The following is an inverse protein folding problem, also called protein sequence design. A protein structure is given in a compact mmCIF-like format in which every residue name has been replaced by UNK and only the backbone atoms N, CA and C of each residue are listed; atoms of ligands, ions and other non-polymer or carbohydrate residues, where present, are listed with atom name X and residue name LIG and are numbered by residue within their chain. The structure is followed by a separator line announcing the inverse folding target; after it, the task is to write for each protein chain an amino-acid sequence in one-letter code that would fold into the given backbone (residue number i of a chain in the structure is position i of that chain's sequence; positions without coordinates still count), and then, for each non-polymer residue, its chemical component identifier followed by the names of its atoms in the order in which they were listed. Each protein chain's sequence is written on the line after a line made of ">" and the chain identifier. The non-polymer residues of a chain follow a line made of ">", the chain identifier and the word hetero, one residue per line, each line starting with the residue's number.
data_IF_835473299549
#
_entry.id   IF_835473299549
#
_cell.length_a   1.000
_cell.length_b   1.000
_cell.length_c   1.000
_cell.angle_alpha   90.00
_cell.angle_beta   90.00
_cell.angle_gamma   90.00
#
_symmetry.space_group_name_H-M   'P 1'
#
loop_
_entity.id
_entity.type
_entity.pdbx_description
1 polymer ?
#
# COMPACT_ATOMS: atom_id res chain seq x y z
N UNK A 1 11.23 -16.55 35.78
CA UNK A 1 10.91 -16.61 34.67
C UNK A 1 10.14 -15.48 34.70
N UNK A 2 10.19 -13.97 34.14
CA UNK A 2 9.88 -12.85 33.65
C UNK A 2 8.97 -13.41 33.16
N UNK A 3 7.69 -13.06 32.56
CA UNK A 3 6.55 -13.29 31.67
C UNK A 3 7.22 -12.08 30.63
N UNK A 4 7.41 -12.44 29.38
CA UNK A 4 7.83 -11.47 28.37
C UNK A 4 6.62 -10.31 28.23
N UNK A 5 6.66 -9.69 28.31
CA UNK A 5 5.35 -8.79 28.20
C UNK A 5 5.50 -9.16 26.57
N UNK A 6 3.76 -9.41 26.25
CA UNK A 6 3.28 -9.70 24.41
C UNK A 6 3.22 -8.49 24.26
N UNK A 7 4.21 -8.03 23.92
CA UNK A 7 3.67 -6.71 23.00
C UNK A 7 2.77 -6.82 21.50
N UNK A 8 2.11 -5.77 21.37
CA UNK A 8 0.84 -6.13 20.00
C UNK A 8 1.84 -5.67 18.95
N UNK A 9 1.05 -6.17 18.03
CA UNK A 9 1.55 -6.03 16.65
C UNK A 9 1.39 -4.42 16.12
N UNK A 10 0.50 -3.80 16.25
CA UNK A 10 0.17 -2.29 16.24
C UNK A 10 -0.07 -1.46 17.80
N UNK A 11 0.52 -0.16 17.50
CA UNK A 11 0.16 0.73 18.50
C UNK A 11 0.03 2.11 18.12
N UNK A 12 -0.37 3.21 19.21
CA UNK A 12 -0.74 4.69 18.61
C UNK A 12 0.90 5.22 19.02
N UNK A 13 1.34 5.60 18.47
CA UNK A 13 2.35 7.13 18.11
C UNK A 13 1.94 8.05 18.03
N UNK A 14 2.21 9.22 19.60
CA UNK A 14 1.72 10.41 18.99
C UNK A 14 3.38 11.32 18.55
N UNK A 15 2.70 11.96 17.21
CA UNK A 15 3.60 12.40 16.37
C UNK A 15 4.08 13.52 16.17
N UNK A 16 4.46 14.70 15.70
CA UNK A 16 4.72 15.79 15.44
C UNK A 16 5.52 15.77 13.95
N UNK A 17 4.67 17.09 13.25
CA UNK A 17 5.47 17.54 11.55
C UNK A 17 6.98 18.18 12.35
N UNK A 18 8.03 17.32 11.42
CA UNK A 18 9.31 17.98 11.20
C UNK A 18 9.42 18.61 10.02
N UNK A 19 8.64 18.51 8.93
CA UNK A 19 8.94 18.92 7.56
C UNK A 19 7.65 18.30 6.52
N UNK A 20 7.61 19.57 5.49
CA UNK A 20 6.47 19.30 4.46
C UNK A 20 7.09 19.56 3.27
N UNK A 21 7.01 19.17 2.29
CA UNK A 21 7.63 18.91 1.19
C UNK A 21 6.66 18.78 0.22
N UNK A 22 6.35 20.26 -1.32
CA UNK A 22 5.99 19.78 -2.54
C UNK A 22 6.28 18.91 -3.04
N UNK A 23 5.97 18.17 -3.59
CA UNK A 23 6.71 16.86 -4.71
C UNK A 23 6.49 16.94 -6.00
N UNK A 24 5.10 17.41 -6.31
CA UNK A 24 4.62 17.19 -7.34
C UNK A 24 3.15 18.79 -7.29
N UNK A 25 2.68 18.95 -8.16
CA UNK A 25 1.21 19.12 -8.08
C UNK A 25 0.53 18.75 -7.34
N UNK A 26 0.28 17.31 -6.95
CA UNK A 26 -0.59 16.33 -6.74
C UNK A 26 0.06 15.83 -4.95
N UNK A 27 1.25 15.70 -5.15
CA UNK A 27 2.15 14.94 -3.85
C UNK A 27 2.82 15.85 -3.02
N UNK A 28 2.15 16.36 -1.61
CA UNK A 28 3.04 16.11 -0.51
C UNK A 28 3.25 15.59 0.44
N UNK A 29 4.44 15.63 0.62
CA UNK A 29 5.43 14.54 1.49
C UNK A 29 5.68 15.16 2.85
N UNK A 30 4.93 14.70 3.93
CA UNK A 30 5.09 14.59 5.05
C UNK A 30 5.64 14.40 6.54
N UNK A 31 7.05 14.89 6.95
CA UNK A 31 7.58 13.89 7.25
C UNK A 31 7.54 14.28 9.08
N UNK A 32 6.81 13.27 9.80
CA UNK A 32 6.38 13.33 10.86
C UNK A 32 8.03 12.67 12.40
N UNK A 33 7.60 13.22 13.22
CA UNK A 33 8.71 12.74 14.40
C UNK A 33 7.79 12.43 16.01
N UNK A 34 8.90 11.69 16.69
CA UNK A 34 8.35 11.12 18.02
C UNK A 34 8.80 10.31 18.33
N UNK A 35 9.06 10.39 19.94
CA UNK A 35 10.00 9.87 20.64
C UNK A 35 10.03 8.22 20.68
N UNK A 36 8.41 7.82 20.83
CA UNK A 36 8.71 6.39 20.43
C UNK A 36 8.90 5.64 18.79
N UNK A 37 9.00 6.51 17.49
CA UNK A 37 9.24 6.11 16.44
C UNK A 37 10.82 5.40 16.39
N UNK A 38 11.70 5.41 17.47
CA UNK A 38 12.80 4.36 17.59
C UNK A 38 12.05 2.87 17.34
N UNK A 39 11.01 2.58 18.13
CA UNK A 39 10.45 1.08 17.63
C UNK A 39 9.36 1.21 16.39
N UNK A 40 9.33 2.04 15.34
CA UNK A 40 7.93 1.96 14.66
C UNK A 40 9.03 1.29 13.01
N UNK A 41 8.26 0.07 12.67
CA UNK A 41 7.73 -0.73 11.75
C UNK A 41 7.98 -1.71 11.69
N UNK A 42 7.75 -2.65 10.40
CA UNK A 42 7.70 -4.33 10.93
C UNK A 42 8.98 -4.84 11.37
N UNK A 43 8.53 -6.24 12.27
CA UNK A 43 9.41 -6.67 12.63
C UNK A 43 10.51 -7.81 11.31
N UNK A 44 11.03 -7.51 10.79
CA UNK A 44 11.72 -8.22 9.68
C UNK A 44 11.42 -8.48 8.64
N UNK A 45 11.60 -9.81 8.04
CA UNK A 45 10.85 -9.49 6.41
C UNK A 45 10.33 -10.66 5.81
N UNK A 46 9.82 -11.45 7.07
CA UNK A 46 9.42 -12.69 7.05
C UNK A 46 8.22 -12.54 5.45
N UNK A 47 7.54 -11.64 5.68
CA UNK A 47 6.13 -11.67 4.99
C UNK A 47 6.19 -11.36 3.24
N UNK A 48 7.84 -10.40 3.11
CA UNK A 48 8.36 -9.89 2.20
C UNK A 48 9.37 -10.94 1.64
N UNK A 49 10.16 -12.10 2.45
CA UNK A 49 11.06 -13.03 1.78
C UNK A 49 12.23 -12.13 1.36
N UNK A 50 12.83 -10.90 1.67
CA UNK A 50 13.46 -10.07 1.43
C UNK A 50 14.95 -9.77 2.70
N UNK A 51 16.12 -9.47 2.56
CA UNK A 51 16.57 -9.58 3.27
C UNK A 51 16.74 -8.35 4.19
N UNK A 52 17.02 -8.67 5.58
CA UNK A 52 16.97 -7.23 6.70
C UNK A 52 17.98 -6.24 6.34
N UNK A 53 17.85 -5.08 6.05
CA UNK A 53 18.56 -3.71 5.61
C UNK A 53 18.14 -3.13 7.28
N UNK A 54 19.66 -2.23 7.32
CA UNK A 54 19.88 -1.39 8.50
C UNK A 54 18.76 -0.56 9.05
N UNK A 55 17.86 -0.38 8.57
CA UNK A 55 16.12 -0.25 8.50
C UNK A 55 15.42 -0.22 8.49
N UNK A 56 14.58 -0.69 8.97
CA UNK A 56 13.08 -1.62 8.32
C UNK A 56 12.52 -0.58 7.22
N UNK A 57 12.44 -1.19 6.28
CA UNK A 57 11.85 -0.97 4.54
C UNK A 57 10.28 -1.08 4.82
N UNK A 58 9.60 0.10 4.36
CA UNK A 58 8.51 0.18 4.35
C UNK A 58 7.37 -0.46 3.54
N UNK A 59 8.21 -0.54 2.06
CA UNK A 59 7.29 -1.80 1.24
C UNK A 59 5.87 -1.36 1.11
N UNK A 60 4.74 -1.55 1.06
CA UNK A 60 3.19 -1.17 0.94
C UNK A 60 3.14 -0.78 2.64
N UNK A 61 3.54 -0.75 3.63
CA UNK A 61 3.20 -0.69 5.17
C UNK A 61 1.97 0.23 5.13
N UNK A 62 0.81 -0.01 5.26
CA UNK A 62 0.04 0.53 5.93
C UNK A 62 -0.49 0.93 7.05
N UNK A 63 -0.97 2.24 7.73
CA UNK A 63 -1.01 2.85 9.31
C UNK A 63 -2.69 3.46 8.88
N UNK A 64 -3.08 3.91 9.93
CA UNK A 64 -4.02 4.43 10.30
C UNK A 64 -3.35 5.86 10.52
N UNK A 65 -4.13 6.99 10.40
CA UNK A 65 -3.93 8.22 11.03
C UNK A 65 -4.96 8.52 11.39
N UNK A 66 -4.87 9.16 12.48
CA UNK A 66 -5.83 9.80 13.21
C UNK A 66 -5.35 11.60 13.43
N UNK A 67 -6.31 12.20 12.26
CA UNK A 67 -6.19 13.57 12.29
C UNK A 67 -6.66 14.54 13.13
N UNK A 68 -5.99 15.37 13.83
CA UNK A 68 -6.91 16.36 15.09
C UNK A 68 -8.25 16.94 14.33
N UNK A 69 -8.95 17.10 15.27
CA UNK A 69 -10.32 18.07 15.05
C UNK A 69 -10.01 19.76 14.09
N UNK A 70 -10.62 20.18 13.76
CA UNK A 70 -10.63 21.59 13.61
C UNK A 70 -10.29 22.37 14.86
N UNK A 71 -10.77 22.05 15.74
CA UNK A 71 -10.13 23.04 17.53
C UNK A 71 -8.56 22.18 17.72
N UNK A 72 -7.72 21.40 16.73
CA UNK A 72 -7.47 21.05 17.43
C UNK A 72 -6.87 19.40 18.36
N UNK A 73 -7.99 19.15 18.78
CA UNK A 73 -8.32 18.05 19.48
C UNK A 73 -8.17 16.21 18.86
N UNK A 74 -7.01 16.13 19.93
CA UNK A 74 -6.56 14.65 19.42
C UNK A 74 -7.71 13.56 20.20
N UNK A 75 -7.62 12.24 19.58
CA UNK A 75 -8.18 11.43 20.12
C UNK A 75 -8.13 10.76 21.40
N UNK A 76 -9.30 10.98 22.20
CA UNK A 76 -9.06 10.45 23.46
C UNK A 76 -9.88 9.10 23.35
N UNK A 77 -9.43 8.41 23.26
CA UNK A 77 -9.63 6.89 23.26
C UNK A 77 -8.61 5.85 24.15
N UNK A 78 -7.59 6.03 25.03
CA UNK A 78 -7.61 5.18 25.32
C UNK A 78 -5.90 4.74 25.01
N UNK A 79 -5.76 5.38 23.94
CA UNK A 79 -4.64 4.81 22.93
C UNK A 79 -3.02 4.70 23.80
N UNK A 80 -3.14 5.57 24.89
CA UNK A 80 -2.07 5.85 25.40
C UNK A 80 -2.13 5.28 26.95
N UNK A 81 -2.98 4.38 27.06
CA UNK A 81 -3.23 4.30 28.76
C UNK A 81 -2.02 2.83 29.05
N UNK A 82 -2.35 2.31 30.01
CA UNK A 82 -1.18 1.41 30.66
C UNK A 82 -1.91 0.53 31.09
N UNK A 83 -2.49 -0.69 30.47
CA UNK A 83 -2.38 -1.22 28.79
C UNK A 83 -3.28 -0.18 27.99
N UNK A 84 -2.75 0.07 26.88
CA UNK A 84 -3.22 0.74 25.55
C UNK A 84 -4.95 0.07 25.38
N UNK A 85 -5.73 0.56 25.22
CA UNK A 85 -6.94 0.07 24.92
C UNK A 85 -6.46 -0.50 23.30
N UNK A 86 -6.95 -1.75 23.18
CA UNK A 86 -7.25 -2.76 22.04
C UNK A 86 -7.54 -2.09 20.64
N UNK A 87 -7.27 -2.62 19.54
CA UNK A 87 -7.82 -2.31 18.01
C UNK A 87 -9.29 -2.52 18.35
N UNK A 88 -10.01 -3.42 19.48
CA UNK A 88 -11.10 -3.33 19.18
C UNK A 88 -11.99 -2.54 19.83
N UNK A 89 -11.15 -1.99 21.10
CA UNK A 89 -11.93 -1.29 21.98
C UNK A 89 -11.81 -0.09 21.54
N UNK A 90 -10.93 0.85 21.25
CA UNK A 90 -10.63 1.81 20.61
C UNK A 90 -11.50 2.38 19.81
N UNK A 91 -11.80 1.15 18.70
CA UNK A 91 -12.43 0.82 17.14
C UNK A 91 -13.75 1.19 17.72
N UNK A 92 -14.48 0.63 18.75
CA UNK A 92 -16.21 0.54 19.45
C UNK A 92 -16.18 2.04 19.66
N UNK A 93 -15.21 2.59 20.73
CA UNK A 93 -15.04 3.72 21.43
C UNK A 93 -15.30 5.19 20.34
N UNK A 94 -14.49 4.85 19.63
CA UNK A 94 -14.57 5.78 18.11
C UNK A 94 -15.95 5.85 17.22
N UNK A 95 -16.32 4.68 17.31
CA UNK A 95 -17.89 4.31 16.64
C UNK A 95 -18.84 4.80 17.18
N UNK A 96 -19.00 4.87 18.51
CA UNK A 96 -20.06 5.00 19.46
C UNK A 96 -19.88 6.90 19.47
N UNK A 97 -18.64 7.84 19.38
CA UNK A 97 -18.95 8.98 19.49
C UNK A 97 -19.83 9.67 18.26
N UNK A 98 -20.35 10.99 18.61
CA UNK A 98 -20.91 11.47 17.68
C UNK A 98 -20.62 12.07 16.20
N UNK A 99 -20.72 12.47 15.54
CA UNK A 99 -19.99 12.45 13.99
C UNK A 99 -19.46 13.98 14.61
N UNK A 100 -19.29 15.02 15.17
CA UNK A 100 -18.98 16.36 15.30
C UNK A 100 -17.67 15.77 16.30
N UNK A 101 -17.62 15.04 16.95
CA UNK A 101 -16.63 14.22 18.21
C UNK A 101 -15.73 13.23 17.69
N UNK A 102 -16.03 13.01 16.55
CA UNK A 102 -14.87 11.93 15.38
C UNK A 102 -13.85 12.57 15.18
N UNK A 103 -12.72 12.42 15.41
CA UNK A 103 -11.28 12.40 14.97
C UNK A 103 -11.49 11.70 13.64
N UNK A 104 -10.98 12.52 12.67
CA UNK A 104 -10.76 11.64 10.75
C UNK A 104 -10.01 10.96 11.13
N UNK A 105 -10.44 9.63 10.65
CA UNK A 105 -9.47 8.42 10.46
C UNK A 105 -8.91 8.04 8.81
N UNK A 106 -7.68 7.69 8.61
CA UNK A 106 -7.68 7.24 6.95
C UNK A 106 -6.58 6.57 6.93
N UNK A 107 -6.48 6.10 5.82
CA UNK A 107 -5.25 4.47 5.63
C UNK A 107 -4.33 5.33 4.79
N UNK A 108 -3.23 5.64 5.22
CA UNK A 108 -2.01 5.88 4.76
C UNK A 108 -0.74 4.81 4.81
N UNK A 109 0.13 5.22 3.54
CA UNK A 109 0.85 4.50 3.00
C UNK A 109 2.13 4.96 3.45
N UNK A 110 3.30 4.15 4.68
CA UNK A 110 4.31 4.47 5.10
C UNK A 110 5.51 4.55 4.13
N UNK A 111 6.11 5.80 3.34
CA UNK A 111 6.62 5.88 2.42
C UNK A 111 8.50 5.53 2.63
N UNK A 112 8.79 5.78 4.04
CA UNK A 112 9.69 5.63 4.30
C UNK A 112 10.27 5.79 5.89
N UNK A 113 10.73 4.99 6.45
CA UNK A 113 11.16 4.66 8.00
C UNK A 113 12.74 4.77 8.65
N UNK A 114 12.68 6.28 9.35
CA UNK A 114 14.20 6.18 9.89
C UNK A 114 14.44 6.27 11.12
N UNK A 115 14.49 5.42 12.17
CA UNK A 115 14.01 5.04 13.28
C UNK A 115 15.37 5.46 14.34
N UNK A 116 16.43 5.44 13.38
CA UNK A 116 17.86 6.34 14.38
C UNK A 116 17.22 7.57 14.29
N UNK A 117 16.75 8.36 13.40
CA UNK A 117 16.39 9.88 13.37
C UNK A 117 14.94 10.06 13.93
N UNK A 118 14.02 9.02 14.20
CA UNK A 118 13.25 8.72 14.58
C UNK A 118 11.73 9.71 13.73
N UNK A 119 12.04 9.37 12.23
CA UNK A 119 11.00 10.12 11.20
C UNK A 119 10.52 8.58 10.25
N UNK A 120 9.30 9.69 10.28
CA UNK A 120 8.59 8.54 9.23
C UNK A 120 8.03 9.60 8.09
N UNK A 121 8.16 9.38 7.10
CA UNK A 121 7.58 10.03 5.89
C UNK A 121 6.28 9.31 5.37
N UNK A 122 4.95 10.33 4.91
CA UNK A 122 4.32 9.98 4.24
C UNK A 122 3.48 10.63 2.74
N UNK A 123 3.44 10.16 2.15
CA UNK A 123 3.30 10.86 0.81
C UNK A 123 1.47 10.88 0.86
N UNK A 124 0.75 12.65 0.76
CA UNK A 124 -0.29 12.84 1.12
C UNK A 124 -0.56 13.03 -0.31
N UNK A 125 -1.33 12.25 -1.03
CA UNK A 125 -2.27 12.85 -2.43
C UNK A 125 -3.39 13.34 -2.29
N UNK A 126 -3.30 14.70 -2.77
CA UNK A 126 -4.05 15.96 -3.08
C UNK A 126 -5.24 15.71 -3.73
N UNK A 127 -6.32 15.46 -3.49
CA UNK A 127 -7.40 15.22 -4.40
C UNK A 127 -8.51 15.86 -4.09
N UNK A 128 -9.03 17.04 -4.80
CA UNK A 128 -10.47 17.32 -4.82
C UNK A 128 -11.89 16.56 -5.64
N UNK A 129 -12.85 16.59 -4.54
CA UNK A 129 -13.85 16.19 -5.46
C UNK A 129 -14.34 16.95 -6.06
N UNK A 130 -15.78 16.87 -6.88
CA UNK A 130 -16.14 17.97 -8.08
C UNK A 130 -16.63 19.33 -8.26
N UNK A 131 -16.84 19.67 -6.49
CA UNK A 131 -17.07 20.63 -6.19
C UNK A 131 -15.82 21.61 -5.52
N UNK A 132 -14.30 21.09 -5.99
CA UNK A 132 -12.85 21.70 -5.59
C UNK A 132 -12.91 21.30 -4.33
N UNK A 133 -13.50 20.40 -3.28
CA UNK A 133 -13.38 20.41 -1.91
C UNK A 133 -12.24 19.67 -1.71
N UNK A 134 -11.04 19.47 -0.72
CA UNK A 134 -10.39 18.61 -0.48
C UNK A 134 -11.08 17.47 1.00
N UNK A 135 -10.65 16.11 1.08
CA UNK A 135 -10.64 15.85 1.68
C UNK A 135 -10.38 15.84 3.09
N UNK A 136 -10.75 15.19 4.45
CA UNK A 136 -10.23 15.81 5.78
C UNK A 136 -8.56 15.60 5.49
N UNK A 137 -8.38 14.76 5.24
CA UNK A 137 -6.34 14.27 5.05
C UNK A 137 -5.97 15.14 3.84
N UNK A 138 -6.48 15.80 2.99
CA UNK A 138 -5.72 16.66 2.03
C UNK A 138 -6.03 17.80 2.76
N UNK A 139 -6.98 18.23 3.28
CA UNK A 139 -7.26 19.50 3.84
C UNK A 139 -6.27 19.18 5.06
N UNK A 140 -6.45 19.02 5.99
CA UNK A 140 -4.91 18.86 6.82
C UNK A 140 -3.66 18.81 6.82
N UNK A 141 -3.46 18.36 5.27
CA UNK A 141 -1.64 17.90 4.67
C UNK A 141 -1.82 19.08 4.10
N UNK A 142 -2.66 19.93 3.60
CA UNK A 142 -2.27 21.33 3.10
C UNK A 142 -2.04 22.67 3.65
N UNK A 143 -2.71 22.41 4.77
CA UNK A 143 -2.45 22.95 6.02
C UNK A 143 -1.46 22.92 7.36
N UNK A 144 -1.19 21.88 7.32
CA UNK A 144 0.21 21.42 8.40
C UNK A 144 1.31 22.03 7.51
N UNK A 145 1.92 22.58 9.13
CA UNK A 145 3.27 22.85 9.53
C UNK A 145 4.31 22.69 10.63
N UNK A 146 5.48 22.77 10.85
CA UNK A 146 6.21 21.76 11.60
C UNK A 146 5.78 22.20 12.64
N UNK A 147 5.64 21.36 13.69
CA UNK A 147 4.84 21.01 14.90
C UNK A 147 3.24 20.82 14.90
N UNK A 148 2.40 20.81 14.37
CA UNK A 148 1.24 20.16 14.02
C UNK A 148 1.29 18.61 14.73
N UNK A 149 0.51 17.69 15.50
CA UNK A 149 0.52 17.03 15.72
C UNK A 149 -0.57 16.33 15.34
N UNK A 150 -0.43 14.99 14.82
CA UNK A 150 -1.09 13.65 14.79
C UNK A 150 -1.08 12.80 15.50
N UNK A 151 -2.04 11.47 15.28
CA UNK A 151 -1.67 10.08 16.16
C UNK A 151 -1.33 9.05 14.50
N UNK A 152 -0.45 8.33 14.89
CA UNK A 152 -0.43 7.04 13.90
C UNK A 152 -0.68 5.95 14.86
N UNK A 153 -1.45 4.89 14.17
CA UNK A 153 -1.21 4.16 14.36
C UNK A 153 -0.83 2.85 13.44
N UNK A 154 0.29 2.69 13.81
CA UNK A 154 1.15 1.49 13.07
C UNK A 154 1.85 0.06 14.07
N UNK A 155 2.97 -0.05 12.85
CA UNK A 155 3.82 -1.28 13.37
C UNK A 155 4.79 -0.91 14.74
N UNK A 156 5.08 -1.97 15.28
CA UNK A 156 6.01 -1.94 16.71
C UNK A 156 6.76 -3.18 16.15
N UNK A 157 8.13 -2.99 15.86
CA UNK A 157 8.82 -3.80 15.27
C UNK A 157 9.75 -4.89 16.86
N UNK A 158 9.38 -4.54 18.00
CA UNK A 158 9.32 -5.19 18.84
C UNK A 158 8.34 -6.16 19.00
N UNK A 159 6.75 -6.29 18.25
CA UNK A 159 6.91 -7.38 18.76
C UNK A 159 6.60 -8.43 16.88
N UNK A 160 6.62 -9.76 16.89
CA UNK A 160 7.61 -10.65 16.00
C UNK A 160 6.23 -10.59 14.97
N UNK A 161 4.74 -10.05 15.61
CA UNK A 161 3.72 -9.86 14.74
C UNK A 161 3.28 -9.17 14.02
N UNK A 162 4.22 -7.70 13.75
CA UNK A 162 4.35 -6.39 13.25
C UNK A 162 4.13 -6.04 11.85
N UNK A 163 4.39 -7.41 10.81
CA UNK A 163 4.21 -7.93 9.42
C UNK A 163 2.91 -7.46 9.25
N UNK A 164 2.27 -7.03 9.22
CA UNK A 164 0.44 -6.96 9.55
C UNK A 164 0.74 -5.32 8.77
N UNK A 165 -0.09 -5.36 7.52
CA UNK A 165 -0.35 -4.22 6.92
C UNK A 165 0.76 -4.51 5.83
N UNK A 166 1.43 -4.96 4.85
CA UNK A 166 2.25 -5.12 4.11
C UNK A 166 1.34 -6.56 3.07
N UNK A 167 1.44 -6.21 2.04
CA UNK A 167 0.39 -6.87 1.29
C UNK A 167 1.43 -7.17 0.11
N UNK A 168 2.39 -6.80 -0.41
CA UNK A 168 3.75 -7.07 -1.45
C UNK A 168 4.47 -7.99 -0.76
N UNK A 169 3.81 -9.40 -1.18
CA UNK A 169 4.65 -10.76 -0.12
C UNK A 169 4.76 -11.56 -1.60
N UNK A 170 5.78 -11.17 -2.83
CA UNK A 170 6.37 -11.14 -3.73
C UNK A 170 6.80 -13.02 -3.51
N UNK A 171 6.87 -14.10 -2.77
CA UNK A 171 8.06 -15.46 -2.13
C UNK A 171 8.76 -15.40 -2.66
N UNK A 172 9.08 -16.51 -3.36
CA UNK A 172 9.54 -16.52 -4.45
C UNK A 172 9.49 -16.08 -5.77
N UNK A 173 8.87 -15.51 -6.30
CA UNK A 173 8.65 -14.78 -7.53
C UNK A 173 9.52 -13.52 -7.81
N UNK A 174 10.24 -13.49 -8.68
CA UNK A 174 11.29 -12.41 -9.27
C UNK A 174 11.25 -11.73 -10.64
N UNK A 175 9.69 -11.81 -10.99
CA UNK A 175 9.53 -11.21 -12.22
C UNK A 175 7.93 -10.41 -12.07
N UNK A 176 8.27 -9.28 -11.76
CA UNK A 176 7.29 -8.58 -11.18
C UNK A 176 6.37 -7.68 -12.01
N UNK A 177 5.05 -7.43 -11.67
CA UNK A 177 4.19 -6.55 -12.40
C UNK A 177 3.58 -5.94 -11.15
N UNK A 178 3.91 -4.26 -11.39
CA UNK A 178 3.29 -3.37 -10.42
C UNK A 178 2.45 -2.41 -11.26
N UNK A 179 1.01 -1.95 -10.53
CA UNK A 179 0.41 -1.00 -11.28
C UNK A 179 -0.36 -0.20 -10.62
N UNK A 180 -0.46 0.64 -10.46
CA UNK A 180 -1.87 1.48 -9.32
C UNK A 180 -2.22 3.18 -9.91
N UNK A 181 -2.77 3.59 -9.92
CA UNK A 181 -2.60 5.00 -9.87
C UNK A 181 -1.99 5.99 -8.53
N UNK A 182 -2.37 7.20 -8.71
CA UNK A 182 -1.70 7.51 -8.25
C UNK A 182 -1.41 7.35 -6.21
N UNK A 183 -2.95 6.89 -5.74
CA UNK A 183 -2.79 7.16 -4.35
C UNK A 183 -2.40 5.59 -3.90
N UNK A 184 -1.80 4.79 -4.87
CA UNK A 184 -1.02 3.57 -5.17
C UNK A 184 0.77 3.98 -4.89
N UNK A 185 0.61 5.27 -5.62
CA UNK A 185 2.23 6.01 -6.03
C UNK A 185 3.12 5.44 -5.39
N UNK A 186 3.01 5.94 -3.77
CA UNK A 186 4.18 6.32 -2.38
C UNK A 186 4.10 4.60 -2.24
N UNK A 187 3.66 2.93 -2.06
CA UNK A 187 3.48 2.34 -2.10
C UNK A 187 4.37 1.76 -3.13
N UNK A 188 4.42 1.96 -4.34
CA UNK A 188 5.03 1.35 -5.33
C UNK A 188 6.16 1.69 -5.53
N UNK A 189 6.37 3.08 -4.95
CA UNK A 189 7.75 4.14 -5.06
C UNK A 189 8.76 3.12 -3.77
N UNK A 190 7.91 2.83 -2.90
CA UNK A 190 8.41 2.14 -1.60
C UNK A 190 9.04 0.57 -1.30
N UNK A 191 8.08 -0.31 -2.52
CA UNK A 191 8.37 -1.31 -2.68
C UNK A 191 9.59 -1.29 -3.95
N UNK A 192 9.97 -0.56 -4.58
CA UNK A 192 10.72 -0.22 -6.04
C UNK A 192 12.18 0.12 -5.57
N UNK A 193 12.31 0.92 -4.56
CA UNK A 193 12.73 1.29 -3.94
C UNK A 193 13.73 0.34 -3.36
N UNK A 194 12.83 -0.92 -2.33
CA UNK A 194 13.93 -1.58 -1.71
C UNK A 194 14.03 -2.74 -2.60
N UNK A 195 13.95 -2.82 -3.56
CA UNK A 195 14.14 -4.23 -4.74
C UNK A 195 15.57 -4.36 -5.09
N UNK A 196 15.98 -5.39 -4.35
CA UNK A 196 17.46 -5.87 -4.95
C UNK A 196 17.70 -6.06 -6.93
N UNK A 197 18.61 -6.37 -6.88
CA UNK A 197 19.35 -6.63 -8.22
C UNK A 197 18.49 -7.25 -9.00
N UNK A 198 18.10 -8.70 -8.33
CA UNK A 198 17.65 -10.25 -8.47
C UNK A 198 16.13 -10.13 -9.02
N UNK A 199 15.32 -8.50 -9.12
CA UNK A 199 13.97 -8.48 -9.53
C UNK A 199 14.21 -7.58 -10.49
N UNK A 200 13.24 -7.83 -11.68
CA UNK A 200 12.72 -7.89 -12.78
C UNK A 200 11.11 -7.32 -13.10
N UNK A 201 11.22 -6.62 -14.02
CA UNK A 201 9.37 -6.21 -14.82
C UNK A 201 9.18 -5.55 -15.04
N UNK A 202 7.79 -4.36 -14.61
CA UNK A 202 7.53 -3.88 -15.06
C UNK A 202 6.22 -2.80 -13.96
N UNK A 203 6.53 -1.47 -13.83
CA UNK A 203 5.48 -0.72 -12.80
C UNK A 203 5.24 0.12 -13.69
N UNK A 204 3.54 0.27 -13.25
CA UNK A 204 2.95 1.33 -14.27
C UNK A 204 2.35 2.17 -13.02
N UNK A 205 2.32 3.25 -13.31
CA UNK A 205 1.99 4.13 -12.37
C UNK A 205 1.40 5.13 -12.92
N UNK A 206 0.05 5.08 -12.81
CA UNK A 206 -0.93 6.08 -13.08
C UNK A 206 -1.03 7.81 -12.28
N UNK A 207 -0.63 9.05 -12.93
CA UNK A 207 -0.68 9.96 -12.39
C UNK A 207 -1.72 11.21 -13.12
N UNK A 208 -2.48 12.11 -11.95
CA UNK A 208 -2.93 13.00 -12.49
C UNK A 208 -2.20 13.70 -13.95
N UNK A 209 -1.49 14.40 -14.07
CA UNK A 209 0.00 14.65 -15.08
C UNK A 209 0.89 14.41 -14.74
N UNK A 210 1.90 15.43 -16.53
CA UNK A 210 3.66 14.42 -16.29
C UNK A 210 3.92 15.54 -14.64
N UNK A 211 3.60 16.68 -14.45
CA UNK A 211 4.37 17.22 -13.48
C UNK A 211 4.25 15.83 -11.59
N UNK A 212 3.59 15.49 -11.71
CA UNK A 212 3.17 14.34 -10.65
C UNK A 212 3.90 13.29 -11.17
N UNK A 213 4.61 13.28 -11.82
CA UNK A 213 5.95 12.00 -11.98
C UNK A 213 6.93 12.19 -11.35
N UNK A 214 7.30 11.18 -10.35
CA UNK A 214 8.18 11.36 -9.44
C UNK A 214 10.22 10.29 -9.62
N UNK A 215 10.83 11.23 -8.79
CA UNK A 215 12.08 10.08 -8.63
C UNK A 215 11.72 8.97 -8.18
N UNK A 216 12.22 8.13 -8.85
CA UNK A 216 12.35 7.02 -7.85
C UNK A 216 13.52 6.01 -8.09
N UNK A 217 14.71 5.63 -7.68
CA UNK A 217 15.83 5.44 -7.45
C UNK A 217 15.92 3.71 -6.71
N UNK A 218 15.70 2.99 -7.78
CA UNK A 218 15.82 1.49 -8.34
C UNK A 218 17.10 0.99 -8.36
N UNK A 219 17.31 -0.17 -7.61
CA UNK A 219 18.87 -1.22 -7.95
C UNK A 219 18.11 -2.39 -8.75
N UNK A 220 16.50 -2.70 -8.91
CA UNK A 220 15.94 -3.58 -9.56
C UNK A 220 16.48 -3.43 -11.13
N UNK A 221 16.14 -4.32 -11.83
CA UNK A 221 15.94 -4.22 -13.43
C UNK A 221 14.24 -3.74 -13.85
N UNK A 222 13.74 -3.79 -12.86
CA UNK A 222 12.29 -3.27 -13.14
C UNK A 222 11.87 -2.13 -13.84
N UNK A 223 11.12 -2.01 -14.99
CA UNK A 223 11.37 -0.96 -15.78
C UNK A 223 9.49 -0.20 -15.17
N UNK A 224 10.14 0.84 -15.01
CA UNK A 224 9.51 2.27 -14.79
C UNK A 224 8.32 3.08 -15.69
N UNK A 225 7.02 2.67 -15.68
CA UNK A 225 6.79 3.16 -16.79
C UNK A 225 5.47 4.43 -16.01
N UNK A 226 5.46 5.90 -15.96
CA UNK A 226 5.03 6.74 -16.15
C UNK A 226 3.51 6.66 -16.70
N UNK A 227 2.13 7.18 -16.17
CA UNK A 227 1.01 7.02 -17.09
C UNK A 227 0.21 8.05 -17.23
N UNK A 228 0.55 9.90 -17.40
CA UNK A 228 0.02 10.46 -17.32
C UNK A 228 -1.30 10.93 -18.05
N UNK A 229 -2.18 10.98 -16.79
CA UNK A 229 -4.27 11.22 -17.34
C UNK A 229 -3.96 12.54 -18.05
N UNK A 230 -3.56 13.39 -17.87
CA UNK A 230 -3.35 14.66 -18.65
C UNK A 230 -5.00 15.01 -19.05
N UNK A 231 -6.01 14.95 -18.66
CA UNK A 231 -7.35 14.66 -18.36
C UNK A 231 -8.34 13.53 -19.23
N UNK A 232 -7.42 12.54 -19.57
CA UNK A 232 -8.20 11.62 -19.60
C UNK A 232 -8.94 10.79 -18.56
N UNK A 233 -9.97 9.81 -18.21
CA UNK A 233 -10.53 9.51 -17.66
C UNK A 233 -9.70 8.31 -16.79
N UNK A 234 -9.93 7.92 -15.95
CA UNK A 234 -9.24 7.42 -14.82
C UNK A 234 -9.18 6.30 -15.09
N UNK A 235 -8.36 5.44 -14.74
CA UNK A 235 -7.49 3.77 -15.20
C UNK A 235 -7.59 3.87 -16.49
N UNK A 236 -8.31 4.73 -17.72
CA UNK A 236 -8.24 4.77 -19.06
C UNK A 236 -6.96 4.28 -19.35
N UNK A 237 -5.48 4.69 -19.36
CA UNK A 237 -4.25 4.54 -19.61
C UNK A 237 -3.69 3.29 -18.81
N UNK A 238 -3.79 3.40 -17.49
CA UNK A 238 -3.62 2.05 -16.37
C UNK A 238 -3.80 0.89 -17.25
N UNK A 239 -5.80 0.86 -17.52
CA UNK A 239 -6.24 -0.46 -18.34
C UNK A 239 -5.06 -0.54 -19.66
N UNK A 240 -5.03 0.38 -21.04
CA UNK A 240 -4.43 0.10 -21.64
C UNK A 240 -3.11 -0.55 -21.24
N UNK A 241 -2.00 0.04 -20.89
CA UNK A 241 -0.99 -0.40 -20.62
C UNK A 241 -0.71 -1.94 -19.76
N UNK A 242 -1.74 -2.43 -19.15
CA UNK A 242 -1.80 -3.75 -18.90
C UNK A 242 -2.00 -4.84 -19.53
N UNK A 243 -3.11 -4.25 -20.69
CA UNK A 243 -3.36 -4.67 -21.92
C UNK A 243 -2.58 -5.30 -22.73
N UNK A 244 -1.84 -4.17 -23.18
CA UNK A 244 -0.34 -4.66 -24.15
C UNK A 244 0.37 -5.32 -22.92
N UNK A 245 1.03 -4.79 -22.01
CA UNK A 245 1.43 -6.26 -20.87
C UNK A 245 0.87 -7.43 -21.24
N UNK A 246 -0.08 -7.51 -21.08
CA UNK A 246 -1.16 -9.20 -20.98
C UNK A 246 -0.49 -10.23 -21.84
N UNK A 247 -0.70 -8.75 -23.23
CA UNK A 247 -0.91 -9.46 -24.87
C UNK A 247 0.62 -9.52 -25.24
N UNK A 248 1.64 -8.94 -24.82
CA UNK A 248 2.72 -9.66 -25.14
C UNK A 248 3.16 -10.91 -23.83
N UNK A 249 2.97 -10.67 -22.85
CA UNK A 249 3.24 -12.25 -21.83
C UNK A 249 2.24 -13.45 -21.89
N UNK A 250 0.88 -13.02 -22.32
CA UNK A 250 0.44 -14.15 -23.06
C UNK A 250 0.82 -15.38 -23.57
N UNK A 251 1.32 -15.13 -24.70
CA UNK A 251 1.69 -15.81 -25.10
C UNK A 251 2.75 -16.81 -24.38
N UNK A 252 3.91 -15.80 -23.89
CA UNK A 252 4.95 -16.66 -23.02
C UNK A 252 4.09 -17.77 -22.38
N UNK A 253 3.51 -17.20 -21.81
CA UNK A 253 2.89 -18.18 -20.46
C UNK A 253 1.39 -19.27 -21.47
N UNK A 254 1.12 -19.18 -22.09
CA UNK A 254 0.64 -20.21 -22.97
C UNK A 254 1.57 -21.08 -23.01
N UNK A 255 2.79 -20.58 -23.97
CA UNK A 255 3.65 -21.43 -24.44
C UNK A 255 4.60 -22.82 -22.94
N UNK A 256 4.03 -21.80 -21.30
CA UNK A 256 4.98 -22.62 -20.98
C UNK A 256 3.57 -23.45 -20.03
N UNK A 257 2.56 -23.34 -20.44
CA UNK A 257 1.48 -24.24 -20.00
C UNK A 257 1.64 -25.32 -20.78
N UNK A 258 1.88 -25.35 -22.60
CA UNK A 258 1.61 -26.36 -23.13
C UNK A 258 3.02 -27.45 -22.79
N UNK A 259 3.96 -26.96 -22.21
CA UNK A 259 5.46 -27.15 -22.31
C UNK A 259 5.53 -28.05 -20.81
N UNK A 260 4.15 -28.34 -19.85
CA UNK A 260 4.26 -28.55 -18.78
C UNK A 260 4.20 -30.32 -18.62
N UNK A 261 4.35 -30.89 -17.94
CA UNK A 261 4.49 -32.20 -17.44
C UNK A 261 3.67 -32.82 -16.30
N UNK A 262 3.00 -33.58 -15.72
CA UNK A 262 2.57 -33.73 -14.76
C UNK A 262 3.74 -34.74 -13.92
N UNK A 263 4.24 -34.09 -12.72
CA UNK A 263 5.18 -34.50 -11.87
C UNK A 263 6.44 -33.73 -11.72
N UNK A 264 6.50 -32.68 -12.80
CA UNK A 264 7.54 -31.49 -12.17
C UNK A 264 7.06 -30.82 -11.32
N UNK A 265 8.24 -30.05 -10.48
CA UNK A 265 7.65 -29.04 -9.78
C UNK A 265 7.77 -27.97 -10.83
N UNK A 266 6.99 -26.91 -10.48
CA UNK A 266 6.86 -26.55 -12.01
C UNK A 266 7.70 -24.99 -11.64
N UNK A 267 8.82 -24.91 -12.48
CA UNK A 267 10.27 -23.53 -12.90
C UNK A 267 9.27 -22.41 -13.46
N UNK A 268 8.54 -21.88 -13.34
CA UNK A 268 7.88 -20.95 -13.76
C UNK A 268 6.10 -21.19 -14.39
N UNK A 269 5.39 -21.56 -13.33
CA UNK A 269 3.84 -21.88 -13.22
C UNK A 269 3.60 -23.21 -13.48
N UNK A 270 2.42 -23.60 -12.53
CA UNK A 270 1.76 -24.63 -12.91
C UNK A 270 0.91 -25.14 -11.00
N UNK A 271 0.30 -25.09 -11.08
CA UNK A 271 -1.30 -25.46 -10.10
C UNK A 271 -2.38 -24.34 -10.16
N UNK A 272 -3.19 -24.93 -11.11
CA UNK A 272 -4.57 -24.01 -10.93
C UNK A 272 -4.77 -23.99 -12.45
N UNK A 273 -6.11 -25.48 -12.28
CA UNK A 273 -7.78 -25.01 -13.02
C UNK A 273 -7.90 -23.46 -12.56
N UNK A 274 -8.49 -22.89 -13.73
CA UNK A 274 -9.01 -21.76 -13.40
C UNK A 274 -10.67 -22.02 -12.66
N UNK A 275 -10.18 -21.72 -11.52
CA UNK A 275 -11.15 -21.75 -10.06
C UNK A 275 -12.15 -20.57 -10.58
N UNK A 276 -13.58 -20.81 -10.67
CA UNK A 276 -14.45 -19.93 -11.27
C UNK A 276 -14.27 -18.82 -10.33
N UNK A 277 -14.45 -17.48 -10.94
CA UNK A 277 -14.48 -16.39 -10.23
C UNK A 277 -15.60 -16.48 -9.94
N UNK A 278 -15.72 -16.25 -8.33
CA UNK A 278 -17.07 -16.10 -7.53
C UNK A 278 -17.47 -14.52 -8.62
N UNK A 279 -18.50 -14.59 -8.82
CA UNK A 279 -19.04 -13.38 -10.08
C UNK A 279 -19.29 -12.30 -8.48
N UNK A 280 -18.04 -11.38 -8.76
CA UNK A 280 -17.58 -10.35 -8.28
C UNK A 280 -18.92 -9.58 -7.98
N UNK A 281 -20.16 -9.86 -6.84
CA UNK A 281 -20.83 -8.66 -6.40
C UNK A 281 -20.28 -7.28 -6.01
N UNK A 282 -20.98 -6.41 -6.43
CA UNK A 282 -20.07 -4.87 -6.98
C UNK A 282 -19.83 -4.10 -5.36
N UNK A 283 -19.43 -5.45 -4.66
CA UNK A 283 -19.82 -5.01 -2.63
C UNK A 283 -18.59 -5.73 -1.88
N UNK A 284 -18.33 -7.17 -2.68
CA UNK A 284 -17.78 -8.14 -1.94
C UNK A 284 -16.29 -8.11 -1.15
N UNK A 285 -15.68 -7.99 -2.34
CA UNK A 285 -14.16 -7.80 -2.23
C UNK A 285 -13.33 -7.16 -2.67
N UNK A 286 -12.54 -6.12 -1.73
CA UNK A 286 -11.81 -4.84 -2.08
C UNK A 286 -10.25 -5.28 -1.59
N UNK A 287 -10.15 -6.37 -1.53
CA UNK A 287 -8.57 -6.58 -1.03
C UNK A 287 -8.48 -8.54 -1.13
N UNK A 288 -7.42 -8.67 -1.30
CA UNK A 288 -7.02 -10.22 -1.38
C UNK A 288 -5.30 -10.02 -1.71
N UNK A 289 -4.92 -10.39 -0.78
CA UNK A 289 -3.40 -10.97 -0.55
C UNK A 289 -2.41 -12.31 -1.34
N UNK A 290 -2.01 -12.10 -2.38
CA UNK A 290 -2.07 -13.40 -3.24
C UNK A 290 -0.18 -14.25 -2.71
N UNK A 291 -0.24 -15.22 -2.38
CA UNK A 291 0.81 -16.42 -2.43
C UNK A 291 1.47 -16.93 -3.41
N UNK A 292 2.28 -16.20 -3.87
CA UNK A 292 2.95 -16.87 -4.84
C UNK A 292 3.89 -17.78 -5.03
N UNK A 293 4.21 -18.41 -3.74
CA UNK A 293 5.14 -19.58 -3.89
C UNK A 293 5.14 -20.66 -4.82
N UNK A 294 6.68 -20.33 -5.28
CA UNK A 294 6.57 -21.42 -6.86
C UNK A 294 6.22 -20.55 -7.85
N UNK A 295 6.01 -20.06 -7.92
CA UNK A 295 5.98 -18.90 -9.16
C UNK A 295 6.90 -17.79 -9.60
N UNK A 296 7.18 -17.75 -10.73
CA UNK A 296 7.92 -16.68 -11.12
C UNK A 296 7.67 -15.52 -11.48
N UNK A 297 6.07 -14.95 -11.72
CA UNK A 297 5.84 -13.85 -12.25
C UNK A 297 4.87 -13.50 -10.54
N UNK A 298 4.79 -12.26 -10.45
CA UNK A 298 3.88 -11.89 -9.14
C UNK A 298 3.53 -10.45 -9.78
N UNK A 299 2.00 -10.28 -9.86
CA UNK A 299 1.54 -8.83 -10.03
C UNK A 299 0.95 -8.42 -8.62
N UNK A 300 1.44 -6.71 -8.35
CA UNK A 300 0.38 -6.19 -7.25
C UNK A 300 -0.04 -4.78 -7.87
N UNK A 301 -1.58 -5.15 -7.48
CA UNK A 301 -2.24 -3.91 -7.97
C UNK A 301 -3.02 -3.31 -7.01
N UNK A 302 -2.76 -1.60 -6.94
CA UNK A 302 -3.96 -0.95 -6.01
C UNK A 302 -4.32 0.23 -6.40
N UNK A 303 -5.32 1.19 -6.00
CA UNK A 303 -6.01 2.18 -6.25
C UNK A 303 -7.25 2.22 -6.49
N UNK A 304 -7.93 2.88 -7.65
CA UNK A 304 -9.31 2.87 -7.82
C UNK A 304 -10.19 1.67 -7.52
N UNK A 305 -10.83 1.02 -6.60
CA UNK A 305 -11.01 -0.10 -6.65
C UNK A 305 -12.05 -1.11 -8.15
N UNK A 306 -13.00 -0.43 -8.80
CA UNK A 306 -13.34 -0.76 -9.95
C UNK A 306 -12.72 -0.65 -11.29
N UNK A 307 -11.28 -0.39 -11.40
CA UNK A 307 -10.38 -0.33 -12.42
C UNK A 307 -9.10 -1.59 -11.34
N UNK A 308 -8.55 -1.32 -10.24
CA UNK A 308 -8.14 -2.45 -9.86
C UNK A 308 -8.50 -4.14 -10.04
N UNK A 309 -10.33 -4.32 -9.79
CA UNK A 309 -10.86 -5.24 -9.72
C UNK A 309 -11.24 -5.80 -11.42
N UNK A 310 -11.23 -4.69 -12.24
CA UNK A 310 -10.82 -5.21 -13.67
C UNK A 310 -9.85 -5.42 -14.19
N UNK A 311 -8.47 -4.76 -13.90
CA UNK A 311 -7.39 -5.57 -14.25
C UNK A 311 -6.75 -6.52 -13.75
N UNK A 312 -7.50 -7.10 -12.26
CA UNK A 312 -7.13 -8.68 -11.97
C UNK A 312 -7.85 -9.53 -12.05
N UNK A 313 -8.88 -9.21 -13.29
CA UNK A 313 -10.35 -10.03 -13.76
C UNK A 313 -9.13 -10.49 -15.02
N UNK A 314 -9.09 -9.42 -15.90
CA UNK A 314 -8.31 -9.60 -17.11
C UNK A 314 -7.01 -10.35 -17.20
N UNK A 315 -5.97 -9.87 -16.03
CA UNK A 315 -4.96 -10.95 -15.67
C UNK A 315 -5.02 -12.48 -15.72
N UNK A 316 -6.02 -12.50 -14.78
CA UNK A 316 -6.81 -14.09 -14.53
C UNK A 316 -7.49 -14.87 -15.84
N UNK A 317 -8.61 -14.11 -16.17
CA UNK A 317 -8.99 -14.10 -17.04
C UNK A 317 -8.50 -14.70 -18.92
N UNK A 318 -7.98 -13.69 -18.83
CA UNK A 318 -7.23 -13.39 -20.37
C UNK A 318 -5.86 -13.82 -20.60
N UNK A 319 -5.14 -13.29 -19.68
CA UNK A 319 -3.68 -13.55 -19.55
C UNK A 319 -3.01 -14.82 -19.00
N UNK A 320 -3.94 -15.45 -18.47
CA UNK A 320 -4.23 -16.60 -17.72
C UNK A 320 -2.78 -16.77 -16.25
N UNK A 321 -2.76 -15.78 -15.75
CA UNK A 321 -2.15 -15.79 -14.60
C UNK A 321 -3.24 -16.64 -13.58
N UNK A 322 -2.35 -17.33 -12.55
CA UNK A 322 -3.30 -17.98 -11.29
C UNK A 322 -3.18 -16.47 -10.18
N UNK A 323 -4.67 -16.81 -9.49
CA UNK A 323 -5.18 -16.09 -8.88
C UNK A 323 -3.67 -15.88 -7.31
N UNK A 324 -3.26 -16.89 -7.51
CA UNK A 324 -2.20 -17.16 -5.99
C UNK A 324 -0.96 -15.92 -6.59
N UNK A 325 -1.13 -15.68 -7.66
CA UNK A 325 0.03 -14.40 -8.13
C UNK A 325 -0.42 -13.01 -8.63
N UNK A 326 -1.32 -12.77 -7.67
CA UNK A 326 -2.06 -11.64 -8.19
C UNK A 326 -2.82 -10.90 -6.87
N UNK A 327 -1.86 -9.96 -6.28
CA UNK A 327 -2.29 -9.12 -5.21
C UNK A 327 -3.15 -7.97 -5.48
N UNK A 328 -4.22 -7.36 -4.93
CA UNK A 328 -4.82 -6.85 -5.78
C UNK A 328 -5.46 -5.71 -4.51
N UNK A 329 -5.98 -4.52 -4.48
CA UNK A 329 -6.21 -3.82 -3.03
C UNK A 329 -6.91 -2.32 -3.62
N UNK A 330 -8.14 -2.11 -3.75
CA UNK A 330 -8.83 -1.38 -3.79
C UNK A 330 -9.00 0.04 -2.59
N UNK A 331 -7.68 0.62 -2.83
CA UNK A 331 -7.56 1.38 -2.09
C UNK A 331 -8.57 3.01 -1.57
N UNK A 332 -9.55 3.18 -2.97
CA UNK A 332 -10.71 3.96 -2.67
C UNK A 332 -11.59 3.66 -3.88
N UNK A 333 -12.73 4.06 -3.50
CA UNK A 333 -14.01 4.14 -4.52
C UNK A 333 -14.81 5.27 -4.95
N UNK A 334 -14.65 5.31 -6.44
CA UNK A 334 -15.06 6.61 -6.31
C UNK A 334 -16.49 6.98 -6.30
N UNK A 335 -17.02 8.29 -5.46
CA UNK A 335 -18.37 8.33 -5.02
C UNK A 335 -18.18 8.09 -3.49
N UNK A 336 -17.46 7.48 -3.38
CA UNK A 336 -17.61 6.72 -1.54
C UNK A 336 -16.48 7.26 -0.92
N UNK A 337 -16.80 8.17 0.33
CA UNK A 337 -15.80 8.34 1.47
C UNK A 337 -14.75 7.11 1.88
N UNK A 338 -13.48 7.59 1.96
CA UNK A 338 -12.41 6.52 2.22
C UNK A 338 -12.94 6.26 3.69
N UNK A 339 -12.79 4.76 4.34
CA UNK A 339 -13.32 4.88 5.94
C UNK A 339 -11.59 4.99 6.79
#
# INVERSE_FOLDING_TARGET
>A
MQQTAVRPATRAYLTQVVRVVRLSPQFLRITLTGEDLEHFGPAGTASTGLEAAASPMAWDQRIKLFLPREDGSLPELGLFADPPASIMEWYTAWRALDHAERNPIRTYTVRAIRTYAREVDIDFVIHHDEHGHAGPAAAWALAAGPGDELVIIGPDRRSEESGGGIDFTPGSARDLMLAGDETAVPAICAILESLPESYSGEAFLEVPSSDDVLDVASRSSVRIYWLPRNGALHGSALNSAVADWGTRRSKIFAARRAAWEPGREPVGALTGTPQELPELGDDSMLWETAAPEGFREYAWLAGEAGVITGLRRYLVKEVGLSRKQVSFMGYWKHGRPGA
#
